data_IF_776216808243
#
_entry.id   IF_776216808243
#
_cell.length_a   1.000
_cell.length_b   1.000
_cell.length_c   1.000
_cell.angle_alpha   90.00
_cell.angle_beta   90.00
_cell.angle_gamma   90.00
#
_symmetry.space_group_name_H-M   'P 1'
#
loop_
_entity.id
_entity.type
_entity.pdbx_description
1 polymer ?
#
# COMPACT_ATOMS: atom_id res chain seq x y z
N UNK A 1 -23.10 -69.79 -15.81
CA UNK A 1 -23.93 -69.35 -16.73
C UNK A 1 -25.31 -68.56 -16.06
N UNK A 2 -25.74 -67.62 -16.77
CA UNK A 2 -25.70 -65.93 -16.56
C UNK A 2 -26.63 -65.24 -16.06
N UNK A 3 -26.60 -64.41 -15.55
CA UNK A 3 -27.54 -62.70 -16.00
C UNK A 3 -26.56 -61.81 -16.09
N UNK A 4 -27.10 -61.18 -17.28
CA UNK A 4 -26.89 -59.71 -17.67
C UNK A 4 -27.67 -58.50 -16.36
N UNK A 5 -27.18 -57.52 -16.65
CA UNK A 5 -28.28 -56.18 -16.01
C UNK A 5 -27.50 -55.07 -15.25
N UNK A 6 -27.01 -54.39 -15.53
CA UNK A 6 -27.39 -53.26 -16.58
C UNK A 6 -26.52 -52.11 -16.22
N UNK A 7 -26.36 -51.16 -16.78
CA UNK A 7 -25.63 -49.85 -16.69
C UNK A 7 -26.65 -49.04 -16.26
N UNK A 8 -26.54 -47.85 -15.37
CA UNK A 8 -27.11 -46.67 -15.59
C UNK A 8 -26.00 -45.49 -15.18
N UNK A 9 -25.61 -44.99 -16.19
CA UNK A 9 -25.36 -43.68 -16.39
C UNK A 9 -25.33 -42.24 -15.92
N UNK A 10 -25.01 -42.15 -14.19
CA UNK A 10 -25.67 -40.64 -13.68
C UNK A 10 -24.25 -39.71 -13.94
N UNK A 11 -24.62 -38.80 -14.85
CA UNK A 11 -24.24 -37.81 -14.86
C UNK A 11 -24.27 -36.49 -13.84
N UNK A 12 -23.83 -36.22 -12.76
CA UNK A 12 -24.05 -35.05 -11.91
C UNK A 12 -22.92 -34.68 -12.01
N UNK A 13 -22.16 -33.50 -12.31
CA UNK A 13 -21.50 -32.64 -12.22
C UNK A 13 -21.87 -31.63 -11.43
N UNK A 14 -21.18 -31.36 -10.33
CA UNK A 14 -21.10 -30.37 -9.49
C UNK A 14 -19.97 -30.03 -9.16
N UNK A 15 -18.90 -28.89 -9.87
CA UNK A 15 -18.13 -28.22 -9.18
C UNK A 15 -18.17 -27.29 -8.01
N UNK A 16 -18.29 -28.25 -7.05
CA UNK A 16 -17.79 -27.90 -5.54
C UNK A 16 -16.64 -27.09 -5.38
N UNK A 17 -16.47 -25.81 -5.35
CA UNK A 17 -15.34 -24.87 -4.95
C UNK A 17 -15.38 -25.44 -3.34
N UNK A 18 -13.62 -25.86 -3.38
CA UNK A 18 -13.40 -26.31 -2.41
C UNK A 18 -12.73 -25.32 -1.49
N UNK A 19 -13.66 -23.83 -0.76
CA UNK A 19 -13.01 -23.20 0.16
C UNK A 19 -12.31 -24.70 0.80
N UNK A 20 -11.06 -24.20 0.95
CA UNK A 20 -9.91 -24.71 1.96
C UNK A 20 -9.57 -23.89 2.85
N UNK A 21 -9.18 -23.89 4.22
CA UNK A 21 -9.21 -23.45 5.65
C UNK A 21 -8.84 -21.97 4.95
N UNK A 22 -10.12 -21.22 5.49
CA UNK A 22 -9.46 -20.00 5.70
C UNK A 22 -8.47 -19.63 5.88
N UNK A 23 -7.56 -19.13 5.48
CA UNK A 23 -6.18 -18.64 5.53
C UNK A 23 -6.39 -17.34 6.44
N UNK A 24 -5.49 -17.25 7.45
CA UNK A 24 -5.42 -15.85 8.59
C UNK A 24 -5.24 -14.92 7.91
N UNK A 25 -6.36 -13.76 7.62
CA UNK A 25 -5.74 -12.42 6.63
C UNK A 25 -4.23 -12.03 7.32
N UNK A 26 -3.49 -11.68 6.55
CA UNK A 26 -2.63 -11.01 6.86
C UNK A 26 -2.81 -9.68 8.26
N UNK A 27 -3.96 -9.09 7.46
CA UNK A 27 -4.72 -7.85 8.16
C UNK A 27 -6.11 -7.74 8.15
N UNK A 28 -7.13 -7.27 9.03
CA UNK A 28 -8.30 -7.74 9.96
C UNK A 28 -7.97 -5.84 10.41
N UNK A 29 -9.45 -5.30 9.66
CA UNK A 29 -10.09 -4.06 10.38
C UNK A 29 -11.12 -4.20 10.29
N UNK A 30 -11.94 -4.04 11.66
CA UNK A 30 -12.92 -4.04 12.07
C UNK A 30 -13.67 -3.05 12.96
N UNK A 31 -14.47 -1.97 11.89
CA UNK A 31 -15.73 -1.07 12.66
C UNK A 31 -14.41 0.28 12.90
N UNK A 32 -13.55 0.44 12.28
CA UNK A 32 -12.20 1.60 12.49
C UNK A 32 -12.55 3.05 12.07
N UNK A 33 -12.36 3.99 13.15
CA UNK A 33 -12.82 5.21 13.20
C UNK A 33 -12.01 6.63 13.77
N UNK A 34 -11.72 7.34 13.03
CA UNK A 34 -10.79 8.06 13.25
C UNK A 34 -11.40 9.83 13.33
N UNK A 35 -11.57 10.48 13.67
CA UNK A 35 -11.91 11.92 13.95
C UNK A 35 -10.44 13.10 14.48
N UNK A 36 -10.86 14.25 14.07
CA UNK A 36 -9.84 14.71 14.25
C UNK A 36 -10.77 16.39 13.97
N UNK A 37 -11.02 17.23 15.40
CA UNK A 37 -11.82 18.02 15.84
C UNK A 37 -13.30 17.73 14.39
N UNK A 38 -13.96 18.20 14.31
CA UNK A 38 -15.21 18.42 13.40
C UNK A 38 -15.00 17.10 12.22
N UNK A 39 -13.70 16.96 11.77
CA UNK A 39 -13.41 16.28 10.76
C UNK A 39 -13.63 14.78 10.83
N UNK A 40 -14.23 13.75 10.51
CA UNK A 40 -14.45 12.44 10.43
C UNK A 40 -13.35 11.86 8.88
N UNK A 41 -12.07 11.70 9.53
CA UNK A 41 -11.12 11.11 8.24
C UNK A 41 -11.42 9.75 8.24
N UNK A 42 -11.67 8.86 8.89
CA UNK A 42 -12.31 7.68 8.78
C UNK A 42 -13.35 6.85 9.46
N UNK A 43 -14.18 6.49 8.88
CA UNK A 43 -15.84 6.48 9.09
C UNK A 43 -16.46 4.91 8.88
N UNK A 44 -16.04 3.96 9.76
CA UNK A 44 -16.23 2.53 10.29
C UNK A 44 -15.74 1.75 9.01
N UNK A 45 -14.65 1.49 8.87
CA UNK A 45 -13.77 0.63 7.87
C UNK A 45 -13.72 -0.44 8.62
N UNK A 46 -14.31 -1.38 7.73
CA UNK A 46 -14.01 -2.99 7.86
C UNK A 46 -13.06 -3.47 6.39
N UNK A 47 -12.22 -4.34 6.35
CA UNK A 47 -11.38 -4.77 5.74
C UNK A 47 -10.60 -5.98 6.01
N UNK A 48 -10.33 -6.52 5.25
CA UNK A 48 -10.02 -7.91 5.20
C UNK A 48 -8.60 -8.14 4.02
N UNK A 49 -7.38 -7.97 4.03
CA UNK A 49 -6.24 -8.06 2.91
C UNK A 49 -5.93 -9.30 3.47
N UNK A 50 -5.85 -10.08 1.89
CA UNK A 50 -4.82 -11.54 1.94
C UNK A 50 -3.52 -11.58 2.30
N UNK A 51 -2.70 -12.55 3.03
CA UNK A 51 -1.65 -13.31 3.31
C UNK A 51 -0.94 -13.44 1.63
N UNK A 52 0.62 -13.00 1.40
CA UNK A 52 1.08 -13.09 0.37
C UNK A 52 0.66 -12.27 -0.91
N UNK A 53 0.54 -11.43 -0.68
CA UNK A 53 -0.24 -10.50 -1.45
C UNK A 53 0.60 -9.37 -2.64
N UNK A 54 0.17 -8.59 -3.06
CA UNK A 54 0.96 -7.07 -3.03
C UNK A 54 -0.39 -6.32 -3.13
N UNK A 55 -0.69 -5.03 -2.24
CA UNK A 55 -2.00 -5.13 -1.85
C UNK A 55 -1.72 -3.16 -1.98
N UNK A 56 -2.57 -2.83 -2.93
CA UNK A 56 -3.18 -1.25 -2.91
C UNK A 56 -3.67 -0.76 -2.36
N UNK A 57 -4.01 0.03 -1.43
CA UNK A 57 -4.84 0.87 -0.71
C UNK A 57 -4.81 2.22 -1.36
N UNK A 58 -5.86 2.87 -2.50
CA UNK A 58 -5.95 3.66 -3.47
C UNK A 58 -7.02 4.42 -3.18
N UNK A 59 -6.99 5.91 -3.61
CA UNK A 59 -8.08 6.38 -3.61
C UNK A 59 -7.24 7.95 -3.82
N UNK A 60 -7.76 9.23 -3.71
CA UNK A 60 -7.62 10.37 -4.16
C UNK A 60 -6.85 11.12 -2.66
N UNK A 61 -6.49 12.25 -2.47
CA UNK A 61 -6.12 12.95 -0.90
C UNK A 61 -7.00 13.19 -0.14
N UNK A 62 -6.85 12.73 0.29
CA UNK A 62 -7.86 13.13 1.63
C UNK A 62 -9.01 12.16 1.83
N UNK A 63 -8.39 11.14 1.22
CA UNK A 63 -9.69 9.92 1.41
C UNK A 63 -9.06 8.91 2.59
N UNK A 64 -8.40 9.37 3.24
CA UNK A 64 -8.30 8.79 4.58
C UNK A 64 -7.50 7.27 4.52
N UNK A 65 -6.26 7.10 3.46
CA UNK A 65 -5.52 6.45 3.49
C UNK A 65 -4.22 6.22 4.20
N UNK A 66 -3.62 7.66 4.67
CA UNK A 66 -2.27 7.66 5.39
C UNK A 66 -2.72 7.33 7.01
N UNK A 67 -4.23 8.25 7.36
CA UNK A 67 -4.58 7.85 8.70
C UNK A 67 -4.96 6.89 8.86
N UNK A 68 -6.04 5.64 7.87
CA UNK A 68 -6.06 4.12 8.04
C UNK A 68 -4.57 3.28 8.01
N UNK A 69 -3.29 3.39 7.47
CA UNK A 69 -2.14 3.05 7.80
C UNK A 69 -1.30 2.93 9.12
N UNK A 70 -1.71 4.87 9.22
CA UNK A 70 -1.03 4.97 10.48
C UNK A 70 -1.95 4.18 11.68
N UNK A 71 -3.31 4.01 11.95
CA UNK A 71 -4.05 3.25 12.91
C UNK A 71 -3.09 2.16 12.74
N UNK A 72 -3.52 1.27 11.29
CA UNK A 72 -3.33 -0.33 11.33
C UNK A 72 -1.73 -0.67 11.69
N UNK A 73 -0.59 0.27 11.42
CA UNK A 73 0.72 0.17 11.79
C UNK A 73 0.29 0.62 13.38
N UNK A 74 -0.16 0.78 14.65
CA UNK A 74 -0.18 1.17 15.71
C UNK A 74 0.66 2.47 16.03
N UNK A 75 0.89 3.61 14.82
CA UNK A 75 1.30 4.88 14.99
C UNK A 75 0.05 5.33 15.29
N UNK A 76 -0.94 5.49 14.61
CA UNK A 76 -2.17 6.27 15.69
C UNK A 76 -3.25 5.67 16.02
N UNK A 77 -3.65 5.89 17.77
CA UNK A 77 -4.91 5.03 17.86
C UNK A 77 -5.98 5.87 17.09
N UNK A 78 -6.62 4.36 16.68
CA UNK A 78 -8.09 4.52 16.56
C UNK A 78 -9.30 5.53 17.63
N UNK A 79 -10.45 6.08 17.38
CA UNK A 79 -11.20 6.50 18.33
C UNK A 79 -12.56 5.00 18.67
N UNK A 80 -12.78 4.41 17.43
CA UNK A 80 -13.12 3.12 17.59
C UNK A 80 -12.46 2.03 17.02
N UNK A 81 -13.11 0.66 16.85
CA UNK A 81 -12.60 -0.31 16.22
C UNK A 81 -11.81 -0.72 16.92
N UNK A 82 -10.93 -2.32 16.01
CA UNK A 82 -9.44 -2.69 15.98
C UNK A 82 -8.85 -3.06 14.78
N UNK A 83 -8.04 -3.38 15.31
CA UNK A 83 -6.56 -3.97 13.97
C UNK A 83 -6.56 -4.95 14.46
N UNK A 84 -6.40 -6.45 13.31
CA UNK A 84 -5.20 -7.53 14.03
C UNK A 84 -4.41 -7.65 12.75
N UNK A 85 -2.75 -7.71 13.10
CA UNK A 85 -2.56 -8.39 12.37
C UNK A 85 -1.83 -9.75 12.67
N UNK A 86 -2.02 -10.64 11.81
CA UNK A 86 -1.86 -12.06 11.61
C UNK A 86 -2.53 -12.62 12.71
N UNK A 87 -3.60 -12.33 13.35
CA UNK A 87 -4.60 -12.40 14.54
C UNK A 87 -4.31 -11.77 16.07
N UNK A 88 -3.25 -10.57 15.56
CA UNK A 88 -2.55 -10.22 16.61
C UNK A 88 -3.23 -8.81 16.93
N UNK A 89 -4.13 -8.42 17.86
CA UNK A 89 -4.31 -7.18 18.46
C UNK A 89 -3.23 -6.03 18.45
N UNK A 90 -3.55 -4.87 17.29
CA UNK A 90 -1.72 -3.65 17.57
C UNK A 90 -2.15 -3.19 18.54
N UNK A 91 -2.68 -2.74 19.26
CA UNK A 91 -3.07 -2.17 20.91
C UNK A 91 -3.14 -3.17 21.68
N UNK A 92 -3.03 -4.73 21.85
CA UNK A 92 -3.54 -5.17 22.94
C UNK A 92 -1.94 -5.84 22.93
N UNK A 93 -1.72 -6.24 21.88
CA UNK A 93 0.21 -6.62 21.92
C UNK A 93 1.01 -6.15 20.66
N UNK A 94 1.55 -4.66 21.30
CA UNK A 94 2.36 -4.11 20.27
C UNK A 94 3.48 -4.46 19.87
N UNK A 95 4.21 -4.68 20.70
CA UNK A 95 5.37 -5.78 20.70
C UNK A 95 5.48 -7.00 19.58
N UNK A 96 4.67 -7.69 19.82
CA UNK A 96 4.24 -9.15 18.63
C UNK A 96 3.94 -8.26 17.35
N UNK A 97 3.44 -7.06 17.15
CA UNK A 97 2.98 -6.75 16.22
C UNK A 97 3.95 -5.76 15.49
N UNK A 98 4.77 -5.18 15.94
CA UNK A 98 5.74 -4.40 15.58
C UNK A 98 7.16 -5.45 15.16
N UNK A 99 7.11 -6.34 15.72
CA UNK A 99 7.96 -7.64 15.57
C UNK A 99 8.15 -8.20 14.24
N UNK A 100 6.66 -8.29 13.57
CA UNK A 100 6.21 -8.37 12.31
C UNK A 100 5.81 -7.43 11.17
N UNK A 101 5.82 -6.45 11.60
CA UNK A 101 5.42 -5.51 10.28
C UNK A 101 7.00 -4.86 10.12
N UNK A 102 7.08 -3.93 9.07
CA UNK A 102 7.79 -3.01 8.31
C UNK A 102 6.97 -1.30 8.22
N UNK A 103 7.15 -0.91 8.15
CA UNK A 103 6.81 0.77 8.06
C UNK A 103 7.99 1.59 7.16
N UNK A 104 6.88 1.68 6.44
CA UNK A 104 7.58 2.92 5.76
C UNK A 104 6.79 4.01 5.56
N UNK A 105 6.36 5.39 6.53
CA UNK A 105 5.38 6.56 6.30
C UNK A 105 5.85 7.23 5.18
N UNK A 106 4.96 8.16 4.88
CA UNK A 106 4.73 9.31 3.89
C UNK A 106 5.71 10.25 4.29
N UNK A 107 5.46 10.95 5.64
CA UNK A 107 6.58 11.93 6.54
C UNK A 107 7.79 11.46 6.71
N UNK A 108 8.41 10.68 6.48
CA UNK A 108 10.21 9.66 6.49
C UNK A 108 11.15 10.56 7.70
N UNK A 109 10.54 10.52 8.60
CA UNK A 109 11.42 11.24 9.68
C UNK A 109 12.98 10.09 10.16
N UNK A 110 13.88 10.43 9.09
CA UNK A 110 15.37 9.42 9.74
C UNK A 110 15.90 10.22 10.87
N UNK A 111 16.85 9.59 10.53
CA UNK A 111 18.07 10.01 11.78
C UNK A 111 18.68 10.37 10.63
N UNK A 112 19.35 11.62 10.30
CA UNK A 112 19.23 12.38 9.43
C UNK A 112 20.94 13.02 9.98
N UNK A 113 22.01 12.48 11.02
CA UNK A 113 23.12 13.35 11.42
C UNK A 113 24.08 11.41 11.32
N UNK A 114 22.79 10.33 11.23
CA UNK A 114 23.66 8.79 10.45
C UNK A 114 24.21 8.09 9.14
N UNK A 115 25.22 8.35 8.71
CA UNK A 115 25.22 7.63 7.12
C UNK A 115 24.30 6.21 6.87
N UNK A 116 24.09 6.10 6.02
CA UNK A 116 22.87 4.87 5.33
C UNK A 116 23.25 3.81 6.52
N UNK A 117 24.97 3.30 6.38
CA UNK A 117 25.11 2.20 6.89
C UNK A 117 24.78 2.23 8.88
N UNK A 118 25.21 3.45 9.64
CA UNK A 118 25.03 3.48 10.46
C UNK A 118 23.56 3.23 11.20
N UNK A 119 22.47 4.29 10.27
CA UNK A 119 21.54 4.33 10.15
C UNK A 119 20.52 2.65 10.38
N UNK A 120 21.01 1.58 9.31
CA UNK A 120 20.51 0.38 9.42
C UNK A 120 21.39 -0.21 10.55
N UNK A 121 22.34 0.05 11.01
CA UNK A 121 23.43 -1.09 12.05
C UNK A 121 22.22 -0.38 13.20
N UNK A 122 21.52 1.17 13.79
CA UNK A 122 21.10 1.51 14.96
C UNK A 122 19.22 0.91 14.22
N UNK A 123 18.83 0.84 13.56
CA UNK A 123 17.70 0.21 13.36
C UNK A 123 17.91 -1.73 13.60
N UNK A 124 18.88 -2.31 13.58
CA UNK A 124 19.06 -3.19 14.27
C UNK A 124 19.22 -4.10 15.11
N UNK A 125 20.27 -2.71 15.77
CA UNK A 125 19.71 -3.18 17.69
C UNK A 125 18.55 -2.84 18.27
N UNK A 126 17.50 -1.80 17.13
CA UNK A 126 16.31 -1.24 17.74
C UNK A 126 15.23 -2.19 17.70
N UNK A 127 15.29 -3.24 16.91
CA UNK A 127 14.54 -4.79 16.52
C UNK A 127 15.34 -5.77 17.21
N UNK A 128 16.70 -5.85 18.29
CA UNK A 128 16.99 -6.64 19.05
C UNK A 128 17.87 -7.68 18.06
N UNK A 129 18.52 -7.43 16.77
CA UNK A 129 18.95 -8.09 15.81
C UNK A 129 20.44 -8.39 16.23
N UNK A 130 20.94 -9.72 16.43
CA UNK A 130 22.52 -9.72 16.31
C UNK A 130 22.96 -9.11 15.35
N UNK A 131 24.68 -8.15 16.01
CA UNK A 131 25.30 -7.38 15.12
C UNK A 131 25.84 -7.85 13.52
N UNK A 132 26.07 -9.20 13.64
CA UNK A 132 26.93 -9.83 12.63
C UNK A 132 25.85 -10.05 11.63
N UNK A 133 24.15 -10.63 12.00
CA UNK A 133 23.21 -10.40 10.91
C UNK A 133 22.85 -9.19 10.59
N UNK A 134 22.55 -7.95 11.83
CA UNK A 134 22.50 -6.62 11.24
C UNK A 134 23.40 -6.35 10.03
N UNK A 135 24.64 -6.60 10.34
CA UNK A 135 25.59 -6.26 9.25
C UNK A 135 25.67 -6.82 8.06
N UNK A 136 25.32 -8.69 7.93
CA UNK A 136 24.97 -8.43 6.54
C UNK A 136 23.88 -8.53 6.21
N UNK A 137 22.78 -7.91 6.39
CA UNK A 137 21.68 -7.48 6.03
C UNK A 137 21.38 -6.11 5.61
N UNK A 138 22.13 -5.60 6.31
CA UNK A 138 22.56 -3.86 5.99
C UNK A 138 22.85 -3.74 4.40
N UNK A 139 24.38 -4.84 4.65
CA UNK A 139 24.77 -4.73 3.31
C UNK A 139 24.64 -5.30 2.05
N UNK A 140 23.28 -6.35 1.94
CA UNK A 140 22.36 -6.97 1.19
C UNK A 140 21.67 -5.59 0.78
N UNK A 141 21.07 -5.17 1.75
CA UNK A 141 20.28 -4.20 1.40
C UNK A 141 20.61 -2.79 0.93
N UNK A 142 21.68 -2.42 0.90
CA UNK A 142 22.43 -1.17 0.41
C UNK A 142 23.14 -1.98 -1.27
N UNK A 143 23.10 -2.59 -1.06
CA UNK A 143 23.51 -3.17 -2.41
C UNK A 143 22.38 -3.40 -3.52
N UNK A 144 21.21 -4.11 -2.77
CA UNK A 144 19.55 -4.19 -3.89
C UNK A 144 19.16 -3.07 -3.91
N UNK A 145 19.41 -1.83 -3.09
CA UNK A 145 18.70 -0.59 -3.36
C UNK A 145 19.69 0.54 -3.68
N UNK A 146 21.08 -0.72 -4.70
CA UNK A 146 21.63 0.66 -5.23
C UNK A 146 22.08 2.42 -4.16
N UNK A 147 22.37 1.38 -3.10
CA UNK A 147 23.04 2.36 -2.14
C UNK A 147 24.43 2.36 -1.57
N UNK A 148 25.40 1.36 -2.50
CA UNK A 148 26.62 0.98 -1.71
C UNK A 148 27.57 1.51 -1.47
N UNK A 149 27.54 2.55 -2.78
CA UNK A 149 28.41 4.12 -2.97
C UNK A 149 28.37 4.68 -2.32
N UNK A 150 26.95 5.09 -1.36
CA UNK A 150 26.72 6.04 -0.82
C UNK A 150 26.72 5.82 0.58
N UNK A 151 26.56 4.48 1.60
CA UNK A 151 26.42 4.07 2.41
C UNK A 151 27.32 4.41 3.59
N UNK A 152 28.48 5.94 3.42
CA UNK A 152 28.58 6.17 4.54
C UNK A 152 28.72 8.31 4.30
N UNK A 153 27.41 8.21 3.31
CA UNK A 153 27.29 9.58 3.09
C UNK A 153 26.41 9.87 4.50
N UNK A 154 25.87 10.97 4.88
CA UNK A 154 25.30 11.18 5.95
C UNK A 154 23.60 11.13 5.28
N UNK A 155 22.48 10.74 5.94
CA UNK A 155 21.20 10.73 5.48
C UNK A 155 20.91 11.79 5.32
N UNK A 156 20.88 13.03 5.88
CA UNK A 156 20.47 14.49 5.61
C UNK A 156 20.83 14.54 4.16
N UNK A 157 21.94 14.69 3.17
CA UNK A 157 22.54 14.76 1.77
C UNK A 157 22.39 13.48 0.61
N UNK A 158 20.74 12.55 1.53
CA UNK A 158 20.82 11.56 0.12
C UNK A 158 19.35 12.24 -0.61
N UNK A 159 19.11 12.38 -1.74
CA UNK A 159 17.98 12.66 -2.57
C UNK A 159 16.72 12.07 -1.70
N UNK A 160 15.68 12.43 -2.40
CA UNK A 160 13.98 11.80 -2.03
C UNK A 160 14.24 10.82 -2.34
N UNK A 161 14.93 10.09 -3.60
CA UNK A 161 14.92 8.80 -3.90
C UNK A 161 15.81 8.02 -2.64
N UNK A 162 17.02 8.56 -2.90
CA UNK A 162 17.69 7.47 -1.87
C UNK A 162 17.37 7.67 -0.28
N UNK A 163 16.42 8.56 -0.10
CA UNK A 163 15.77 8.68 1.57
C UNK A 163 14.64 7.46 1.28
N UNK A 164 14.11 7.10 0.51
CA UNK A 164 12.55 6.25 0.33
C UNK A 164 13.67 4.65 0.06
N UNK A 165 14.27 4.95 -0.49
CA UNK A 165 15.64 3.46 -0.47
C UNK A 165 15.60 3.20 0.62
N UNK A 166 16.68 4.07 1.52
CA UNK A 166 17.08 3.73 2.92
C UNK A 166 15.78 3.45 4.20
N UNK A 167 14.91 4.15 3.88
CA UNK A 167 14.00 4.11 4.35
C UNK A 167 13.09 2.43 4.34
N UNK A 168 13.14 1.99 3.11
CA UNK A 168 12.73 0.56 2.61
C UNK A 168 13.63 -0.03 3.66
N UNK A 169 14.84 0.15 2.93
CA UNK A 169 15.90 -0.89 4.14
C UNK A 169 15.40 -0.90 5.45
N UNK A 170 15.93 -0.23 6.35
CA UNK A 170 15.42 0.23 7.56
C UNK A 170 14.02 -0.70 8.05
N UNK A 171 12.86 -0.68 7.01
CA UNK A 171 11.61 -0.84 6.82
C UNK A 171 11.77 -2.75 6.87
N UNK A 172 12.65 -3.31 5.92
CA UNK A 172 13.10 -4.75 5.62
C UNK A 172 13.86 -5.41 6.80
N UNK A 173 14.84 -4.41 7.21
CA UNK A 173 16.05 -4.87 7.76
C UNK A 173 15.67 -6.34 8.43
N UNK A 174 14.40 -6.39 9.35
CA UNK A 174 13.84 -7.27 10.06
C UNK A 174 13.40 -8.35 9.65
N UNK A 175 12.98 -8.39 8.04
CA UNK A 175 12.02 -9.58 8.01
C UNK A 175 10.94 -9.50 8.06
N UNK A 176 10.44 -8.78 8.51
CA UNK A 176 8.71 -8.43 8.50
C UNK A 176 7.47 -9.48 7.56
N UNK A 177 6.63 -9.69 8.19
CA UNK A 177 5.45 -10.96 7.80
C UNK A 177 4.93 -9.78 6.78
N UNK A 178 4.02 -8.55 6.66
CA UNK A 178 3.49 -7.54 6.40
C UNK A 178 4.50 -6.05 5.80
N UNK A 179 4.48 -5.69 5.27
CA UNK A 179 5.28 -4.37 4.76
C UNK A 179 4.34 -3.21 4.19
N UNK A 180 3.77 -2.12 5.44
CA UNK A 180 3.21 -1.01 5.03
C UNK A 180 3.93 0.14 4.41
N UNK A 181 3.47 0.39 3.53
CA UNK A 181 4.38 1.76 2.85
C UNK A 181 3.07 2.91 2.03
N UNK A 182 3.39 4.55 2.62
CA UNK A 182 2.82 5.08 3.30
C UNK A 182 3.27 5.91 1.17
N UNK A 183 2.24 6.08 0.40
CA UNK A 183 3.31 6.94 -0.66
C UNK A 183 4.62 6.37 -0.87
N UNK A 184 5.08 5.50 -1.35
CA UNK A 184 6.33 4.64 -1.32
C UNK A 184 7.17 5.29 -2.77
N UNK A 185 6.56 5.92 -4.00
CA UNK A 185 6.86 5.77 -5.35
C UNK A 185 6.50 7.83 -5.35
N UNK A 186 5.78 8.54 -4.11
CA UNK A 186 5.86 9.96 -4.38
C UNK A 186 7.26 10.79 -4.48
N UNK A 187 7.35 11.47 -5.65
CA UNK A 187 8.62 12.43 -5.59
C UNK A 187 9.94 11.51 -6.10
N UNK A 188 9.67 10.58 -6.28
CA UNK A 188 10.85 9.08 -6.60
C UNK A 188 11.26 9.22 -8.01
N UNK A 189 12.62 9.80 -8.16
CA UNK A 189 12.65 9.63 -10.03
C UNK A 189 12.83 8.00 -10.55
N UNK A 190 12.60 8.09 -11.61
CA UNK A 190 12.36 6.33 -12.46
C UNK A 190 13.31 5.62 -12.35
N UNK A 191 14.68 5.78 -11.79
CA UNK A 191 15.22 4.73 -11.74
C UNK A 191 14.94 3.88 -10.47
N UNK A 192 14.79 5.23 -9.36
CA UNK A 192 15.14 4.65 -7.70
C UNK A 192 13.65 3.99 -7.88
N UNK A 193 12.41 4.27 -8.49
CA UNK A 193 11.12 3.56 -8.34
C UNK A 193 11.18 1.97 -9.24
N UNK A 194 12.09 2.08 -10.19
CA UNK A 194 12.25 0.82 -11.38
C UNK A 194 13.49 -0.12 -9.85
N UNK A 195 14.05 0.73 -8.89
CA UNK A 195 15.16 -0.47 -7.84
C UNK A 195 13.71 -0.50 -6.90
N UNK A 196 13.00 0.37 -5.97
CA UNK A 196 12.10 -0.36 -5.35
C UNK A 196 11.01 -1.33 -5.21
N UNK A 197 10.62 -0.98 -6.56
CA UNK A 197 9.74 -1.80 -7.44
C UNK A 197 10.29 -3.34 -7.67
N UNK A 198 11.32 -3.83 -7.97
CA UNK A 198 12.29 -4.52 -7.83
C UNK A 198 12.22 -5.46 -6.58
N UNK A 199 12.62 -4.96 -5.63
CA UNK A 199 12.77 -5.40 -3.88
C UNK A 199 11.48 -5.85 -3.83
N UNK A 200 10.61 -4.91 -3.96
CA UNK A 200 8.84 -5.09 -3.41
C UNK A 200 8.54 -6.43 -4.73
N UNK A 201 8.67 -6.62 -5.19
CA UNK A 201 8.38 -7.67 -6.21
C UNK A 201 8.65 -8.94 -5.86
N UNK A 202 10.21 -9.37 -5.91
CA UNK A 202 10.58 -10.32 -4.37
C UNK A 202 10.61 -10.59 -3.51
N UNK A 203 10.28 -9.42 -2.82
CA UNK A 203 9.71 -9.44 -1.12
C UNK A 203 8.28 -10.54 -1.45
N UNK A 204 7.14 -9.83 -2.27
CA UNK A 204 5.97 -10.41 -2.42
C UNK A 204 5.85 -11.73 -2.77
N UNK A 205 6.97 -11.90 -4.06
CA UNK A 205 7.51 -13.28 -3.96
C UNK A 205 7.92 -14.85 -3.29
N UNK A 206 8.31 -14.03 -2.40
CA UNK A 206 8.79 -15.10 -1.14
C UNK A 206 7.31 -15.28 0.26
N UNK A 207 6.64 -14.53 -0.06
CA UNK A 207 5.43 -15.35 0.42
C UNK A 207 4.90 -14.17 1.48
N UNK A 208 5.90 -12.97 1.40
CA UNK A 208 4.98 -11.86 2.58
C UNK A 208 4.28 -11.03 1.75
N UNK A 209 3.54 -10.18 2.32
CA UNK A 209 2.60 -9.26 2.34
C UNK A 209 2.78 -7.69 2.29
N UNK A 210 2.50 -7.31 1.05
CA UNK A 210 3.12 -5.89 0.60
C UNK A 210 1.86 -4.67 0.70
N UNK A 211 1.52 -3.73 1.50
CA UNK A 211 0.47 -3.12 1.75
C UNK A 211 1.04 -1.75 1.07
N UNK A 212 0.63 -0.77 -0.11
CA UNK A 212 0.96 0.52 -0.40
C UNK A 212 -0.18 0.78 -0.44
N UNK A 213 -0.31 2.68 -0.01
CA UNK A 213 -1.04 3.67 -0.67
C UNK A 213 -0.73 4.02 -1.85
N UNK A 214 -1.55 4.16 -2.64
CA UNK A 214 -1.01 5.41 -3.63
C UNK A 214 -2.34 6.63 -4.31
N UNK A 215 -1.97 7.04 -4.76
CA UNK A 215 -3.42 7.99 -5.72
C UNK A 215 -3.25 7.78 -7.00
N UNK A 216 -2.73 6.96 -7.27
CA UNK A 216 -1.84 7.15 -9.20
C UNK A 216 -2.63 5.21 -8.67
N UNK A 217 -3.58 5.64 -9.65
CA UNK A 217 -4.47 4.41 -9.66
C UNK A 217 -3.78 3.45 -10.86
N UNK A 218 -2.93 3.79 -12.10
CA UNK A 218 -2.10 2.81 -13.09
C UNK A 218 -0.71 2.44 -12.55
N UNK A 219 -0.49 2.87 -11.20
CA UNK A 219 0.78 2.42 -10.79
C UNK A 219 0.28 1.38 -10.13
N UNK A 220 -0.71 1.43 -9.34
CA UNK A 220 -1.10 0.27 -8.49
C UNK A 220 -1.64 -0.63 -9.25
N UNK A 221 -2.67 -0.46 -10.42
CA UNK A 221 -3.41 -1.12 -11.58
C UNK A 221 -1.86 -1.97 -12.17
N UNK A 222 -0.29 -1.55 -12.16
CA UNK A 222 0.54 -2.18 -12.42
C UNK A 222 1.48 -3.06 -11.51
N UNK A 223 1.26 -2.96 -10.31
CA UNK A 223 2.07 -3.53 -9.57
C UNK A 223 1.23 -4.77 -8.05
N UNK A 224 -0.51 -4.24 -8.23
CA UNK A 224 -1.74 -5.07 -7.25
C UNK A 224 -1.79 -5.95 -8.22
N UNK A 225 -2.08 -7.26 -7.52
CA UNK A 225 -2.86 -8.12 -7.64
C UNK A 225 -4.22 -8.35 -6.71
N UNK A 226 -4.49 -7.07 -5.71
CA UNK A 226 -5.31 -7.36 -5.00
C UNK A 226 -5.74 -5.53 -4.57
N UNK A 227 -7.25 -4.95 -4.70
CA UNK A 227 -6.85 -3.51 -4.33
C UNK A 227 -7.73 -3.17 -3.04
N UNK A 228 -8.00 -2.26 -2.67
CA UNK A 228 -9.05 -1.49 -1.49
C UNK A 228 -9.03 -0.10 -2.01
N UNK A 229 -10.05 0.40 -2.23
CA UNK A 229 -10.96 1.52 -3.37
C UNK A 229 -11.00 2.18 -1.74
N UNK A 230 -10.35 3.20 -1.54
CA UNK A 230 -10.55 4.43 -0.29
C UNK A 230 -11.30 5.54 -0.62
N UNK A 231 -12.33 6.09 -0.77
CA UNK A 231 -13.20 7.44 -0.77
C UNK A 231 -13.73 8.16 0.80
N UNK A 232 -13.62 9.66 0.72
CA UNK A 232 -14.27 10.09 2.08
C UNK A 232 -14.64 9.36 3.60
N UNK A 233 -13.20 8.49 3.88
CA UNK A 233 -13.09 7.64 4.98
C UNK A 233 -13.33 6.80 5.25
N UNK A 234 -14.24 6.14 3.79
CA UNK A 234 -14.46 4.78 3.59
C UNK A 234 -14.15 3.76 2.70
N UNK A 235 -14.28 2.35 2.62
CA UNK A 235 -14.37 1.66 1.84
C UNK A 235 -14.87 1.59 0.91
N UNK A 236 -14.90 1.89 -0.01
CA UNK A 236 -15.80 1.68 -1.39
C UNK A 236 -16.13 0.12 -2.28
N UNK A 237 -14.95 -0.33 -2.91
CA UNK A 237 -14.58 -1.80 -3.05
C UNK A 237 -13.09 -2.21 -2.43
N UNK A 238 -13.09 -3.64 -2.29
CA UNK A 238 -11.93 -4.47 -2.10
C UNK A 238 -11.95 -5.52 -2.61
N UNK A 239 -11.01 -6.06 -2.96
CA UNK A 239 -10.77 -7.42 -3.02
C UNK A 239 -9.68 -7.47 -4.88
N UNK A 240 -9.86 -8.84 -5.67
CA UNK A 240 -8.82 -8.91 -6.28
C UNK A 240 -9.11 -7.62 -7.63
N UNK A 241 -7.69 -7.12 -8.15
CA UNK A 241 -7.43 -6.51 -8.94
C UNK A 241 -8.26 -5.99 -10.02
N UNK A 242 -8.55 -7.87 -10.67
CA UNK A 242 -9.67 -7.98 -11.67
C UNK A 242 -10.99 -7.69 -11.79
N UNK A 243 -11.88 -8.27 -9.69
CA UNK A 243 -12.89 -8.02 -9.82
C UNK A 243 -13.20 -6.31 -9.22
N UNK A 244 -12.28 -6.24 -9.42
CA UNK A 244 -12.77 -4.24 -8.30
C UNK A 244 -13.00 -3.68 -9.84
N UNK A 245 -11.96 -4.02 -10.58
CA UNK A 245 -11.51 -3.07 -12.01
C UNK A 245 -13.40 -3.74 -13.00
N UNK A 246 -13.76 -4.95 -13.00
CA UNK A 246 -14.74 -5.38 -13.42
C UNK A 246 -13.81 -5.26 -14.84
N UNK A 247 -15.75 -4.80 -15.45
CA UNK A 247 -15.48 -4.67 -16.78
C UNK A 247 -15.47 -2.98 -17.27
N UNK A 248 -14.83 -2.10 -16.38
CA UNK A 248 -14.56 -0.75 -16.80
C UNK A 248 -12.67 -1.16 -17.83
N UNK A 249 -12.50 -0.43 -18.52
CA UNK A 249 -10.57 -0.39 -19.34
C UNK A 249 -10.00 -0.45 -18.29
N UNK A 250 -9.88 0.85 -16.69
CA UNK A 250 -9.06 0.65 -16.57
C UNK A 250 -9.30 0.90 -14.69
N UNK A 251 -8.52 0.50 -13.92
CA UNK A 251 -9.00 0.89 -12.62
C UNK A 251 -9.40 2.71 -12.24
N UNK A 252 -8.80 3.39 -13.08
CA UNK A 252 -9.37 4.81 -13.05
C UNK A 252 -10.74 4.87 -13.38
N UNK A 253 -10.98 4.33 -14.66
CA UNK A 253 -12.63 4.54 -15.07
C UNK A 253 -13.39 3.77 -13.75
N UNK A 254 -12.95 2.74 -13.12
CA UNK A 254 -13.82 1.88 -11.71
C UNK A 254 -14.03 3.14 -10.94
N UNK A 255 -12.76 3.38 -10.92
CA UNK A 255 -12.75 4.22 -9.38
C UNK A 255 -13.80 5.46 -9.40
N UNK A 256 -13.91 6.18 -10.86
CA UNK A 256 -14.48 7.25 -10.73
C UNK A 256 -16.66 6.85 -11.13
N UNK A 257 -16.43 5.45 -11.46
CA UNK A 257 -17.96 5.24 -11.16
C UNK A 257 -18.22 4.73 -9.90
N UNK A 258 -17.36 4.27 -8.77
CA UNK A 258 -17.69 3.87 -7.82
C UNK A 258 -17.80 4.83 -6.91
N UNK A 259 -17.26 6.05 -7.12
CA UNK A 259 -17.26 7.19 -5.70
C UNK A 259 -18.85 8.16 -6.96
N UNK A 260 -18.90 7.81 -7.92
CA UNK A 260 -20.31 8.47 -8.74
C UNK A 260 -19.58 9.77 -9.03
N UNK A 261 -18.72 9.96 -9.72
CA UNK A 261 -18.13 11.00 -9.82
C UNK A 261 -18.18 10.78 -12.15
N UNK A 262 -19.17 10.14 -12.68
CA UNK A 262 -19.71 10.03 -13.70
C UNK A 262 -20.07 11.58 -13.99
N UNK A 263 -19.30 12.52 -14.94
CA UNK A 263 -19.42 13.23 -15.77
C UNK A 263 -20.29 14.53 -15.09
N UNK A 264 -19.76 15.33 -14.37
CA UNK A 264 -20.19 16.53 -13.85
C UNK A 264 -19.48 17.05 -15.86
N UNK A 265 -20.40 17.22 -16.34
CA UNK A 265 -20.63 17.66 -17.48
C UNK A 265 -20.07 19.30 -17.23
N UNK A 266 -18.77 19.40 -17.02
CA UNK A 266 -17.98 20.82 -17.37
C UNK A 266 -18.73 21.44 -18.52
N UNK A 267 -19.85 21.21 -19.83
CA UNK A 267 -19.97 22.08 -20.96
C UNK A 267 -21.40 22.65 -20.78
N UNK A 268 -21.59 23.10 -18.99
CA UNK A 268 -22.65 24.32 -18.28
C UNK A 268 -21.18 25.49 -17.97
N UNK A 269 -20.20 25.59 -17.60
CA UNK A 269 -19.37 26.67 -16.93
C UNK A 269 -18.94 27.22 -18.20
N UNK A 270 -19.38 28.22 -19.19
CA UNK A 270 -18.60 28.60 -19.99
C UNK A 270 -17.49 29.58 -20.16
N UNK A 271 -16.05 28.82 -20.32
CA UNK A 271 -14.77 29.16 -19.97
C UNK A 271 -14.79 30.28 -21.34
N UNK A 272 -15.54 31.32 -22.11
CA UNK A 272 -15.57 32.31 -22.90
C UNK A 272 -14.73 32.87 -22.70
N UNK A 273 -13.71 33.38 -21.81
CA UNK A 273 -12.74 34.58 -21.80
C UNK A 273 -11.57 33.38 -22.65
N UNK A 274 -11.16 31.85 -22.12
CA UNK A 274 -10.04 31.14 -22.26
C UNK A 274 -10.37 31.27 -23.76
N UNK A 275 -9.32 31.99 -24.31
CA UNK A 275 -9.07 32.13 -25.99
C UNK A 275 -9.62 33.27 -26.84
N UNK A 276 -10.53 34.38 -26.17
CA UNK A 276 -11.35 35.32 -26.60
C UNK A 276 -10.36 36.61 -26.50
N UNK A 277 -9.04 36.78 -27.59
CA UNK A 277 -8.09 37.29 -27.27
C UNK A 277 -9.09 38.69 -28.46
N UNK A 278 -9.93 39.53 -27.50
CA UNK A 278 -9.97 40.67 -28.31
C UNK A 278 -9.04 41.75 -28.68
N UNK A 279 -8.83 41.99 -30.06
CA UNK A 279 -8.00 43.07 -30.45
C UNK A 279 -8.07 44.48 -29.48
N UNK A 280 -7.11 44.74 -28.08
CA UNK A 280 -6.87 46.38 -28.05
C UNK A 280 -6.99 47.25 -29.08
N UNK A 281 -7.97 47.91 -29.19
CA UNK A 281 -8.06 49.10 -29.74
C UNK A 281 -7.56 50.09 -29.50
N UNK A 282 -6.39 50.58 -30.69
CA UNK A 282 -5.44 51.40 -30.18
C UNK A 282 -6.08 52.87 -29.58
N UNK A 283 -5.70 53.28 -28.74
CA UNK A 283 -6.01 55.05 -27.84
C UNK A 283 -4.68 55.26 -29.30
N UNK A 284 -5.67 55.92 -30.16
CA UNK A 284 -5.05 57.31 -31.07
C UNK A 284 -5.37 58.51 -30.11
N UNK A 285 -4.58 59.25 -30.10
CA UNK A 285 -4.01 60.67 -30.02
C UNK A 285 -3.97 61.18 -28.47
#
# INVERSE_FOLDING_TARGET
MPDQGDTVVGTDGAGGARSGPSAVPAVRVEGLWKRFGEQVAVAGVDLELPAGRFIGLVGPNGAGKTTTLSMVTGLLRPDMGRVLISGHDVWADPVRVKSRIGVLPEGLRLFERLSGRELLGYMGRLRGLPGAETDKRATQLLEILDLAGSQHKLVVDYSTGMRKKIGLAAALLHNPEVLFLDEPFEGVDPVSAQTIRGVLERYTGSGATVVFSSHVMELVESLCDWVAVMAAGQIRAAGPLADVRGSAPSLQAAFLELVGARGRDTAGDSLDWLGGGSPVAGAGR
#
